data_IF_440863174687
#
_entry.id   IF_440863174687
#
_cell.length_a   1.000
_cell.length_b   1.000
_cell.length_c   1.000
_cell.angle_alpha   90.00
_cell.angle_beta   90.00
_cell.angle_gamma   90.00
#
_symmetry.space_group_name_H-M   'P 1'
#
loop_
_entity.id
_entity.type
_entity.pdbx_description
1 polymer ?
#
# COMPACT_ATOMS: atom_id res chain seq x y z
N UNK A 1 19.55 -0.37 -2.84
CA UNK A 1 20.21 -0.30 -3.80
C UNK A 1 19.22 -0.57 -5.01
N UNK A 2 19.21 0.21 -6.10
CA UNK A 2 17.93 -0.37 -7.17
C UNK A 2 18.31 -1.44 -7.82
N UNK A 3 17.41 -2.36 -7.51
CA UNK A 3 17.63 -3.91 -8.99
C UNK A 3 16.68 -2.98 -9.90
N UNK A 4 17.35 -2.79 -11.38
CA UNK A 4 17.13 -2.15 -12.44
C UNK A 4 16.20 -3.60 -12.98
N UNK A 5 15.29 -3.82 -13.17
CA UNK A 5 14.60 -4.92 -14.45
C UNK A 5 14.31 -3.48 -15.33
N UNK A 6 15.27 -3.38 -16.34
CA UNK A 6 14.96 -2.79 -17.48
C UNK A 6 14.79 -3.68 -17.94
N UNK A 7 13.17 -3.97 -18.47
CA UNK A 7 12.87 -5.11 -19.90
C UNK A 7 13.56 -4.71 -21.03
N UNK A 8 14.34 -5.60 -21.82
CA UNK A 8 14.54 -4.89 -23.06
C UNK A 8 13.20 -4.94 -24.11
N UNK A 9 12.89 -4.23 -24.39
CA UNK A 9 12.17 -3.65 -25.50
C UNK A 9 12.90 -4.63 -26.60
N UNK A 10 12.66 -6.01 -27.07
CA UNK A 10 13.41 -6.40 -28.12
C UNK A 10 12.27 -6.04 -29.45
N UNK A 11 12.38 -5.08 -29.57
CA UNK A 11 12.38 -4.54 -31.25
C UNK A 11 12.84 -5.52 -32.11
N UNK A 12 12.02 -6.77 -32.57
CA UNK A 12 12.41 -7.44 -33.75
C UNK A 12 11.85 -6.70 -34.75
N UNK A 13 12.84 -6.01 -36.06
CA UNK A 13 13.17 -5.90 -36.84
C UNK A 13 13.19 -7.19 -37.76
N UNK A 14 12.14 -7.39 -38.56
CA UNK A 14 12.15 -8.17 -39.36
C UNK A 14 12.78 -7.85 -40.67
N UNK A 15 13.65 -7.94 -40.53
CA UNK A 15 13.93 -7.52 -42.29
C UNK A 15 13.31 -8.56 -43.35
N UNK A 16 12.26 -8.08 -44.35
CA UNK A 16 12.09 -8.44 -45.16
C UNK A 16 12.53 -8.18 -46.31
N UNK A 17 13.54 -9.60 -46.70
CA UNK A 17 14.40 -9.65 -48.05
C UNK A 17 13.70 -10.13 -49.67
N UNK A 18 13.20 -8.78 -49.81
CA UNK A 18 12.60 -8.97 -50.98
C UNK A 18 14.36 -9.34 -51.95
N UNK A 19 14.00 -10.69 -52.79
CA UNK A 19 14.54 -11.11 -53.40
C UNK A 19 13.79 -10.75 -55.20
N UNK A 20 14.65 -9.64 -55.24
CA UNK A 20 14.10 -9.46 -56.98
C UNK A 20 15.53 -9.80 -57.67
N UNK A 21 14.67 -10.95 -58.88
CA UNK A 21 15.15 -11.57 -59.91
C UNK A 21 14.86 -10.64 -60.81
N UNK A 22 16.12 -10.24 -61.97
CA UNK A 22 15.93 -9.75 -62.92
C UNK A 22 17.44 -9.51 -63.94
N UNK A 23 17.92 -10.04 -64.76
CA UNK A 23 18.90 -10.19 -65.09
C UNK A 23 19.02 -8.99 -66.30
N UNK A 24 20.58 -9.39 -67.09
CA UNK A 24 20.62 -8.36 -68.04
C UNK A 24 22.09 -7.51 -67.31
N UNK A 25 23.18 -8.18 -68.76
CA UNK A 25 24.56 -7.42 -68.86
C UNK A 25 25.17 -6.53 -69.10
N UNK A 26 26.25 -6.08 -68.65
CA UNK A 26 26.91 -5.05 -68.90
C UNK A 26 28.11 -5.25 -68.10
N UNK A 27 29.64 -5.30 -69.16
CA UNK A 27 30.93 -5.08 -68.52
C UNK A 27 31.18 -3.92 -68.03
N UNK A 28 31.96 -3.90 -66.61
CA UNK A 28 32.33 -1.99 -66.23
C UNK A 28 32.82 -2.42 -64.65
N UNK A 29 34.49 -2.61 -65.09
CA UNK A 29 34.81 -2.66 -63.35
C UNK A 29 34.78 -1.11 -63.06
N UNK A 30 33.99 -1.34 -61.30
CA UNK A 30 33.55 -0.22 -60.65
C UNK A 30 35.05 -0.61 -59.40
N UNK A 31 35.97 0.26 -59.26
CA UNK A 31 37.04 0.02 -58.02
C UNK A 31 35.97 -0.15 -56.70
N UNK A 32 36.48 -1.51 -55.84
CA UNK A 32 35.69 -1.98 -55.02
C UNK A 32 36.26 -1.27 -53.75
N UNK A 33 35.22 -0.74 -53.62
CA UNK A 33 35.58 -0.24 -52.08
C UNK A 33 36.15 -0.60 -50.96
N UNK A 34 37.32 -0.20 -49.93
CA UNK A 34 37.66 -0.91 -49.00
C UNK A 34 36.97 -1.32 -48.32
N UNK A 35 36.70 -2.74 -47.78
CA UNK A 35 36.22 -3.29 -46.70
C UNK A 35 36.52 -2.85 -45.52
N UNK A 36 35.75 -1.76 -44.61
CA UNK A 36 36.06 -1.62 -43.51
C UNK A 36 35.79 -2.71 -42.49
N UNK A 37 36.64 -3.14 -41.86
CA UNK A 37 36.96 -3.90 -40.65
C UNK A 37 35.38 -3.62 -39.63
N UNK A 38 34.57 -4.62 -39.93
CA UNK A 38 33.26 -4.54 -39.05
C UNK A 38 34.37 -4.80 -37.53
N UNK A 39 34.32 -3.61 -36.20
CA UNK A 39 34.52 -3.69 -35.25
C UNK A 39 33.81 -5.10 -34.63
N UNK A 40 34.65 -5.88 -33.55
CA UNK A 40 34.22 -6.72 -33.22
C UNK A 40 32.76 -6.67 -32.27
N UNK A 41 31.78 -6.65 -32.46
CA UNK A 41 30.38 -6.58 -31.68
C UNK A 41 30.61 -7.35 -30.37
N UNK A 42 31.31 -6.43 -29.30
CA UNK A 42 31.42 -7.27 -27.82
C UNK A 42 30.28 -7.47 -27.57
N UNK A 43 29.80 -8.54 -26.84
CA UNK A 43 28.61 -9.11 -26.70
C UNK A 43 28.07 -8.42 -25.61
N UNK A 44 26.75 -7.55 -25.44
CA UNK A 44 26.61 -6.87 -24.09
C UNK A 44 26.80 -7.65 -22.77
N UNK A 45 27.17 -7.48 -21.95
CA UNK A 45 27.38 -8.03 -20.57
C UNK A 45 26.23 -8.04 -19.59
N UNK A 46 25.30 -9.23 -20.11
CA UNK A 46 23.65 -9.26 -19.60
C UNK A 46 23.97 -9.06 -18.54
N UNK A 47 24.19 -7.85 -17.54
CA UNK A 47 24.10 -7.86 -15.68
C UNK A 47 23.12 -8.57 -15.43
N UNK A 48 23.25 -9.53 -14.01
CA UNK A 48 22.35 -10.42 -13.47
C UNK A 48 21.49 -9.29 -12.61
N UNK A 49 20.87 -9.20 -12.73
CA UNK A 49 19.54 -8.27 -11.99
C UNK A 49 19.28 -8.05 -10.79
N UNK A 50 19.90 -9.38 -10.26
CA UNK A 50 19.46 -9.63 -8.39
C UNK A 50 20.86 -9.26 -8.12
N UNK A 51 21.74 -8.76 -9.02
CA UNK A 51 23.80 -8.69 -8.00
C UNK A 51 23.49 -7.03 -7.84
N UNK A 52 23.82 -7.21 -6.37
CA UNK A 52 24.37 -5.96 -5.91
C UNK A 52 25.77 -5.87 -6.28
N UNK A 53 26.24 -4.64 -6.99
CA UNK A 53 27.17 -4.34 -7.50
C UNK A 53 28.28 -3.14 -6.96
N UNK A 54 27.29 -1.93 -6.08
CA UNK A 54 27.74 -0.46 -5.63
C UNK A 54 27.16 -0.37 -4.19
N UNK A 55 27.73 -0.01 -3.66
CA UNK A 55 27.71 0.36 -2.02
C UNK A 55 27.52 1.69 -2.23
N UNK A 56 26.61 2.48 -1.31
CA UNK A 56 26.72 4.07 -1.06
C UNK A 56 26.27 4.13 0.42
N UNK A 57 26.86 5.12 1.61
CA UNK A 57 26.23 5.22 2.20
C UNK A 57 25.13 6.91 2.69
N UNK A 58 24.39 6.57 2.87
CA UNK A 58 23.61 8.26 3.61
C UNK A 58 23.26 8.52 4.85
N UNK A 59 23.91 9.20 5.11
CA UNK A 59 23.83 10.29 6.37
C UNK A 59 23.01 11.31 6.07
N UNK A 60 22.02 11.59 7.27
CA UNK A 60 21.26 12.88 6.87
C UNK A 60 20.96 13.28 8.75
N UNK A 61 20.65 14.67 8.94
CA UNK A 61 19.51 14.93 10.23
C UNK A 61 18.82 14.41 10.07
N UNK A 62 17.73 13.87 10.73
CA UNK A 62 16.54 13.35 11.44
C UNK A 62 15.64 15.31 10.90
N UNK A 63 14.94 15.35 10.02
CA UNK A 63 13.91 16.37 10.41
C UNK A 63 13.11 16.60 11.11
N UNK A 64 12.63 18.19 11.45
CA UNK A 64 11.73 18.31 12.12
C UNK A 64 10.54 17.34 12.10
N UNK A 65 9.44 16.93 12.86
CA UNK A 65 8.53 16.18 13.24
C UNK A 65 7.61 16.58 12.29
N UNK A 66 7.40 15.57 11.31
CA UNK A 66 6.31 15.60 10.05
C UNK A 66 7.12 16.05 9.29
N UNK A 67 8.35 16.26 8.70
CA UNK A 67 8.96 16.62 7.80
C UNK A 67 9.68 15.50 7.24
N UNK A 68 9.87 15.26 5.88
CA UNK A 68 10.73 14.04 5.03
C UNK A 68 11.78 14.55 4.83
N UNK A 69 12.85 13.26 4.51
CA UNK A 69 13.75 13.62 3.64
C UNK A 69 13.80 12.30 2.70
N UNK A 70 14.24 12.18 1.39
CA UNK A 70 14.46 11.71 0.39
C UNK A 70 15.63 11.66 -0.22
N UNK A 71 15.64 10.28 -0.72
CA UNK A 71 17.33 9.66 -1.94
C UNK A 71 16.77 9.00 -2.76
N UNK A 72 17.72 9.41 -3.56
CA UNK A 72 17.74 8.62 -4.86
C UNK A 72 19.32 7.14 -4.67
N UNK A 73 19.06 6.61 -4.83
CA UNK A 73 19.80 5.32 -4.67
C UNK A 73 20.71 5.14 -6.39
N UNK A 74 20.02 5.50 -7.50
CA UNK A 74 21.22 6.23 -8.82
C UNK A 74 21.89 6.99 -8.52
N UNK A 75 21.46 8.30 -8.05
CA UNK A 75 22.21 9.52 -8.20
C UNK A 75 22.79 9.50 -6.80
N UNK A 76 22.89 8.51 -5.98
CA UNK A 76 23.40 8.54 -4.89
C UNK A 76 23.21 10.00 -3.99
N UNK A 77 22.15 10.46 -4.04
CA UNK A 77 21.66 12.12 -3.57
C UNK A 77 20.33 12.15 -2.62
N UNK A 78 20.19 13.16 -2.08
CA UNK A 78 19.38 13.65 -1.52
C UNK A 78 18.30 14.45 -2.26
N UNK A 79 16.79 13.99 -2.65
CA UNK A 79 15.75 14.74 -3.80
C UNK A 79 15.21 15.65 -2.89
N UNK A 80 15.70 16.98 -2.90
CA UNK A 80 14.50 18.35 -1.99
C UNK A 80 12.96 18.00 -2.71
N UNK A 81 12.53 18.21 -1.30
CA UNK A 81 10.77 18.30 -1.02
C UNK A 81 10.30 17.14 -1.53
N UNK A 82 11.07 15.90 -2.00
CA UNK A 82 10.51 14.68 -2.24
C UNK A 82 9.15 14.29 -3.14
N UNK A 83 9.71 15.23 -4.03
CA UNK A 83 9.08 15.23 -4.94
C UNK A 83 8.89 14.50 -6.74
N UNK A 84 8.49 14.37 -7.35
CA UNK A 84 8.34 13.68 -8.57
C UNK A 84 8.56 11.67 -8.09
N UNK A 85 9.53 11.39 -9.33
CA UNK A 85 9.51 9.89 -9.40
C UNK A 85 11.29 9.55 -9.28
N UNK A 86 11.79 10.76 -9.08
CA UNK A 86 13.13 10.33 -8.94
C UNK A 86 13.86 9.82 -7.84
N UNK A 87 13.10 10.07 -6.59
CA UNK A 87 13.50 9.59 -5.11
C UNK A 87 13.12 8.30 -5.17
N UNK A 88 13.80 7.29 -4.60
CA UNK A 88 13.22 5.64 -4.07
C UNK A 88 13.29 5.50 -2.75
N UNK A 89 13.62 5.90 -1.94
CA UNK A 89 12.92 5.80 0.05
C UNK A 89 12.94 7.07 0.68
N UNK A 90 11.64 7.38 1.51
CA UNK A 90 11.69 8.48 2.18
C UNK A 90 11.68 8.05 3.44
N UNK A 91 12.22 8.75 4.03
CA UNK A 91 12.32 8.59 5.43
C UNK A 91 11.27 10.30 6.20
N UNK A 92 10.61 9.86 7.49
CA UNK A 92 9.82 10.80 7.61
C UNK A 92 10.25 10.99 9.44
N UNK A 93 9.89 11.62 9.50
CA UNK A 93 10.28 12.15 11.06
C UNK A 93 9.40 11.80 12.15
N UNK A 94 9.27 10.82 12.75
CA UNK A 94 8.06 11.08 14.03
C UNK A 94 8.82 11.80 14.98
N UNK A 95 9.68 12.27 15.44
CA UNK A 95 9.86 13.19 16.67
C UNK A 95 11.39 12.53 17.24
N UNK A 96 10.35 11.20 17.91
CA UNK A 96 11.07 10.21 18.65
C UNK A 96 11.40 8.34 17.71
N UNK A 97 10.63 8.65 16.68
CA UNK A 97 10.69 7.93 15.45
C UNK A 97 10.74 8.02 14.03
N UNK A 98 11.53 7.14 13.28
CA UNK A 98 11.12 7.62 11.80
C UNK A 98 10.75 6.32 11.12
N UNK A 99 9.30 6.64 10.05
CA UNK A 99 8.97 6.22 9.26
C UNK A 99 9.71 5.98 8.04
N UNK A 100 9.92 5.22 7.25
CA UNK A 100 10.68 4.89 6.07
C UNK A 100 9.45 4.24 4.62
N UNK A 101 9.58 5.10 3.45
CA UNK A 101 8.58 4.52 2.81
C UNK A 101 9.26 4.69 1.11
N UNK A 102 8.89 3.66 0.85
CA UNK A 102 9.09 3.83 -0.96
C UNK A 102 8.56 4.79 -1.91
N UNK A 103 8.69 4.97 -3.26
CA UNK A 103 8.25 6.07 -3.96
C UNK A 103 7.25 5.39 -4.87
N UNK A 104 5.89 4.72 -4.42
CA UNK A 104 4.72 4.02 -4.39
C UNK A 104 3.60 4.19 -3.82
N UNK A 105 2.80 3.84 -4.36
CA UNK A 105 1.02 3.03 -4.42
C UNK A 105 0.81 4.65 -3.75
N UNK A 106 0.55 4.79 -2.07
CA UNK A 106 -0.17 5.62 -1.19
C UNK A 106 1.35 6.84 -0.91
N UNK A 107 2.80 6.68 -1.10
CA UNK A 107 3.75 7.52 -0.73
C UNK A 107 4.51 8.01 -1.92
N UNK A 108 3.94 8.06 -2.87
CA UNK A 108 4.97 8.38 -4.04
C UNK A 108 4.34 8.14 -5.29
N UNK A 109 4.36 9.06 -6.45
CA UNK A 109 4.13 8.86 -8.11
C UNK A 109 4.91 7.66 -8.53
N UNK A 110 6.10 6.82 -8.46
CA UNK A 110 6.53 5.98 -8.69
C UNK A 110 6.30 4.49 -8.70
N UNK A 111 6.88 3.59 -9.06
CA UNK A 111 6.50 2.20 -9.44
C UNK A 111 7.31 1.45 -8.22
N UNK A 112 8.43 1.95 -7.70
CA UNK A 112 8.59 1.02 -6.63
C UNK A 112 7.63 0.56 -5.57
N UNK A 113 8.69 -0.02 -4.74
CA UNK A 113 8.01 -1.07 -3.51
C UNK A 113 9.50 -1.67 -2.70
N UNK A 114 8.74 -2.26 -1.80
CA UNK A 114 10.19 -2.89 -0.95
C UNK A 114 9.59 -4.22 -0.97
N UNK A 115 10.38 -5.44 -0.78
CA UNK A 115 10.35 -6.42 -0.13
C UNK A 115 11.06 -6.73 1.14
N UNK A 116 10.63 -8.00 2.16
CA UNK A 116 11.04 -8.24 3.06
C UNK A 116 11.12 -6.92 4.40
N UNK A 117 10.19 -7.54 6.10
CA UNK A 117 10.24 -6.48 6.60
C UNK A 117 12.20 -6.68 7.56
N UNK A 118 11.99 -5.44 8.12
CA UNK A 118 13.35 -5.52 8.86
C UNK A 118 13.38 -6.65 10.11
N UNK A 119 12.51 -7.30 10.26
CA UNK A 119 11.87 -8.02 11.87
C UNK A 119 12.66 -9.04 11.60
N UNK A 120 12.48 -9.47 9.86
CA UNK A 120 12.80 -11.37 9.30
C UNK A 120 13.57 -11.41 8.80
N UNK A 121 14.15 -10.39 8.12
CA UNK A 121 15.76 -10.55 7.18
C UNK A 121 16.68 -9.72 7.46
N UNK A 122 17.80 -10.54 7.39
CA UNK A 122 19.04 -9.56 7.70
C UNK A 122 19.79 -10.03 6.60
N UNK A 123 21.14 -8.67 6.27
CA UNK A 123 21.97 -8.42 5.30
C UNK A 123 22.15 -9.97 4.86
N UNK A 124 22.89 -10.25 5.69
CA UNK A 124 23.55 -12.11 5.38
C UNK A 124 22.27 -12.89 4.81
N UNK A 125 21.08 -12.78 4.96
CA UNK A 125 19.46 -13.51 4.60
C UNK A 125 19.28 -13.16 2.95
N UNK A 126 19.73 -11.72 2.61
CA UNK A 126 19.62 -11.07 1.67
C UNK A 126 20.59 -11.16 0.64
N UNK A 127 21.98 -11.37 1.20
CA UNK A 127 22.97 -11.81 0.23
C UNK A 127 22.47 -12.75 -0.53
N UNK A 128 21.81 -13.96 -0.14
CA UNK A 128 22.07 -14.92 -1.03
C UNK A 128 20.71 -14.92 -2.16
N UNK A 129 20.27 -13.27 -2.37
CA UNK A 129 19.46 -13.02 -3.76
C UNK A 129 20.99 -11.92 -4.62
N UNK A 130 21.57 -12.27 -4.41
CA UNK A 130 22.72 -11.39 -4.99
C UNK A 130 22.78 -12.21 -6.30
N UNK A 131 22.28 -13.11 -6.73
CA UNK A 131 22.76 -13.89 -7.65
C UNK A 131 21.53 -14.59 -8.39
N UNK A 132 19.99 -14.80 -7.12
CA UNK A 132 19.50 -15.49 -7.36
C UNK A 132 18.08 -14.80 -8.86
N UNK A 133 17.42 -15.24 -9.71
CA UNK A 133 17.13 -14.77 -10.24
C UNK A 133 15.23 -15.14 -9.87
N UNK A 134 15.40 -15.83 -8.63
CA UNK A 134 13.47 -16.00 -7.88
C UNK A 134 14.37 -16.31 -6.49
N UNK A 135 13.11 -16.11 -5.59
CA UNK A 135 13.58 -15.88 -4.01
C UNK A 135 13.84 -17.32 -3.79
N UNK A 136 15.23 -17.47 -3.33
CA UNK A 136 15.45 -18.62 -2.87
C UNK A 136 14.85 -19.83 -1.74
N UNK A 137 13.41 -18.87 -1.31
CA UNK A 137 12.63 -19.65 -0.37
C UNK A 137 11.39 -19.98 -0.86
N UNK A 138 10.54 -19.23 -1.75
CA UNK A 138 9.39 -19.07 -2.16
C UNK A 138 9.36 -19.67 -3.63
N UNK A 139 10.37 -19.78 -4.36
CA UNK A 139 10.69 -19.86 -5.72
C UNK A 139 9.82 -18.96 -6.37
N UNK A 140 9.40 -17.39 -6.01
CA UNK A 140 8.72 -16.65 -6.37
C UNK A 140 9.69 -15.60 -7.55
N UNK A 141 9.47 -14.73 -8.62
CA UNK A 141 10.04 -13.77 -9.26
C UNK A 141 10.17 -12.47 -8.29
N UNK A 142 11.40 -11.87 -8.17
CA UNK A 142 11.64 -11.14 -7.17
C UNK A 142 10.52 -9.59 -7.35
N UNK A 143 10.43 -9.63 -8.92
CA UNK A 143 9.25 -8.54 -8.95
C UNK A 143 8.07 -8.83 -8.56
N UNK A 144 7.90 -9.58 -8.04
CA UNK A 144 5.86 -10.06 -7.42
C UNK A 144 6.07 -9.80 -6.30
N UNK A 145 7.39 -9.79 -5.38
CA UNK A 145 7.20 -9.62 -4.28
C UNK A 145 7.53 -8.31 -3.45
N UNK A 146 7.70 -7.18 -4.72
CA UNK A 146 7.50 -6.31 -4.17
C UNK A 146 6.90 -5.73 -3.78
N UNK A 147 5.88 -4.96 -3.04
CA UNK A 147 4.91 -4.76 -2.31
C UNK A 147 4.99 -3.12 -2.07
N UNK A 148 4.13 -2.50 -3.00
CA UNK A 148 3.68 -0.98 -2.74
C UNK A 148 3.15 -0.53 -2.04
N UNK A 149 4.09 0.86 -1.30
CA UNK A 149 3.16 1.59 -0.09
C UNK A 149 1.67 1.24 -0.14
N UNK A 150 1.08 0.94 0.93
CA UNK A 150 -0.73 1.06 0.87
C UNK A 150 -1.24 2.06 1.54
N UNK A 151 -2.31 2.53 1.56
CA UNK A 151 -3.16 3.24 2.41
C UNK A 151 -3.86 2.33 3.84
N UNK A 152 -3.62 2.62 4.87
CA UNK A 152 -3.83 1.93 5.99
C UNK A 152 -5.11 2.98 7.17
N UNK A 153 -6.45 2.44 6.97
CA UNK A 153 -7.39 3.00 7.63
C UNK A 153 -8.17 2.43 8.52
N UNK A 154 -9.37 2.71 9.04
CA UNK A 154 -10.37 1.43 9.32
C UNK A 154 -10.78 0.35 9.05
N UNK A 155 -10.94 0.49 7.45
CA UNK A 155 -11.21 -0.44 6.53
C UNK A 155 -9.75 -1.41 5.83
N UNK A 156 -8.55 -0.97 6.22
CA UNK A 156 -7.70 -1.83 6.10
C UNK A 156 -8.06 -3.37 7.17
N UNK A 157 -8.00 -4.40 6.03
CA UNK A 157 -7.57 -5.70 6.64
C UNK A 157 -6.29 -6.42 7.03
N UNK A 158 -6.08 -7.71 6.83
CA UNK A 158 -5.13 -8.46 6.82
C UNK A 158 -4.04 -8.68 5.77
N UNK A 159 -4.29 -8.58 4.82
CA UNK A 159 -3.39 -8.28 3.22
C UNK A 159 -4.57 -7.33 2.55
N UNK A 160 -3.79 -7.27 1.45
CA UNK A 160 -3.97 -6.72 0.49
C UNK A 160 -5.49 -6.93 -0.06
N UNK A 161 -6.05 -7.68 -0.23
CA UNK A 161 -7.53 -7.71 -0.82
C UNK A 161 -8.53 -8.31 0.29
N UNK A 162 -8.36 -8.39 1.62
CA UNK A 162 -8.64 -8.73 2.54
C UNK A 162 -8.86 -7.42 3.28
N UNK A 163 -10.17 -6.92 3.29
CA UNK A 163 -10.41 -5.61 4.12
C UNK A 163 -11.10 -6.01 5.64
N UNK A 164 -11.08 -5.01 6.19
CA UNK A 164 -12.08 -5.04 7.29
C UNK A 164 -13.63 -5.05 7.08
N UNK A 165 -13.43 -5.07 5.93
CA UNK A 165 -15.34 -4.78 5.08
C UNK A 165 -15.68 -5.99 4.63
N UNK A 166 -14.28 -6.67 3.88
CA UNK A 166 -14.75 -7.54 3.16
C UNK A 166 -13.83 -9.21 3.45
N UNK A 167 -13.96 -10.54 3.41
CA UNK A 167 -13.37 -11.51 3.66
C UNK A 167 -13.18 -12.35 2.14
N UNK A 168 -12.63 -12.90 1.99
CA UNK A 168 -11.85 -13.51 0.74
C UNK A 168 -12.03 -14.61 0.55
N UNK A 169 -12.59 -15.41 -0.37
CA UNK A 169 -12.39 -16.68 -0.10
C UNK A 169 -12.98 -17.99 0.86
N UNK A 170 -14.07 -17.39 1.86
CA UNK A 170 -14.67 -18.20 2.68
C UNK A 170 -15.37 -19.38 2.11
N UNK A 171 -14.99 -19.33 1.03
CA UNK A 171 -16.07 -20.91 0.41
C UNK A 171 -15.13 -21.96 0.20
N UNK A 172 -13.94 -21.67 0.63
CA UNK A 172 -12.72 -22.60 0.24
C UNK A 172 -11.49 -22.17 -0.44
N UNK A 173 -10.81 -23.28 -1.24
CA UNK A 173 -9.51 -22.22 -1.85
C UNK A 173 -9.54 -22.24 -3.50
N UNK A 174 -11.11 -22.53 -4.22
CA UNK A 174 -11.71 -22.43 -5.20
C UNK A 174 -12.63 -21.36 -5.59
N UNK A 175 -12.98 -20.84 -4.10
CA UNK A 175 -13.91 -19.42 -4.37
C UNK A 175 -13.23 -18.50 -4.09
N UNK A 176 -13.14 -17.95 -5.09
CA UNK A 176 -12.38 -16.56 -5.47
C UNK A 176 -13.05 -15.39 -5.32
N UNK A 177 -14.03 -15.41 -4.16
CA UNK A 177 -14.92 -13.91 -4.41
C UNK A 177 -14.54 -13.47 -2.88
N UNK A 178 -14.97 -12.09 -3.05
CA UNK A 178 -15.28 -11.13 -1.75
C UNK A 178 -16.44 -11.31 -1.07
N UNK A 179 -16.69 -11.22 -0.20
CA UNK A 179 -17.69 -11.24 0.95
C UNK A 179 -17.92 -10.32 1.73
N UNK A 180 -19.08 -8.78 1.51
CA UNK A 180 -19.16 -8.59 3.05
C UNK A 180 -19.34 -8.93 4.50
N UNK A 181 -18.98 -8.24 5.35
CA UNK A 181 -18.84 -8.91 6.78
C UNK A 181 -20.16 -8.06 7.20
N UNK A 182 -20.62 -6.81 6.37
CA UNK A 182 -21.45 -6.10 7.35
C UNK A 182 -21.05 -5.77 8.62
N UNK A 183 -19.83 -5.42 8.60
CA UNK A 183 -19.61 -4.79 9.97
C UNK A 183 -19.75 -3.21 9.96
N UNK A 184 -20.19 -2.31 10.77
CA UNK A 184 -20.73 -1.06 11.02
C UNK A 184 -19.41 -0.36 11.03
N UNK A 185 -19.22 0.98 10.25
CA UNK A 185 -17.99 1.99 10.68
C UNK A 185 -18.73 2.95 10.99
N UNK A 186 -18.38 3.86 11.77
CA UNK A 186 -18.52 5.31 12.27
C UNK A 186 -17.64 5.95 10.67
N UNK A 187 -17.95 6.97 10.51
CA UNK A 187 -17.50 7.73 9.30
C UNK A 187 -17.68 9.45 10.42
N UNK A 188 -16.91 9.91 11.05
CA UNK A 188 -17.17 10.95 11.50
C UNK A 188 -15.91 11.75 10.15
N UNK A 189 -16.82 13.62 9.92
CA UNK A 189 -16.15 14.47 9.51
C UNK A 189 -15.53 15.85 10.10
N UNK A 190 -15.17 15.27 11.09
CA UNK A 190 -14.58 15.89 12.60
C UNK A 190 -13.68 15.59 13.05
N UNK A 191 -12.90 14.37 13.09
CA UNK A 191 -12.24 13.82 13.99
C UNK A 191 -11.15 14.42 15.13
N UNK A 192 -11.50 15.48 15.20
CA UNK A 192 -10.65 16.31 16.25
C UNK A 192 -11.79 16.42 17.76
N UNK A 193 -12.90 15.45 17.49
CA UNK A 193 -13.79 15.55 18.77
C UNK A 193 -14.29 13.81 19.14
N UNK A 194 -14.25 13.37 19.93
CA UNK A 194 -15.46 12.37 20.35
C UNK A 194 -16.50 12.41 20.27
N UNK A 195 -16.93 12.95 19.20
CA UNK A 195 -18.65 13.35 18.79
C UNK A 195 -18.60 11.84 17.40
N UNK A 196 -20.05 10.94 18.32
CA UNK A 196 -20.17 9.89 17.36
C UNK A 196 -21.97 9.90 16.95
N UNK A 197 -22.58 11.20 17.15
CA UNK A 197 -23.72 11.95 16.29
C UNK A 197 -23.43 12.82 15.47
N UNK A 198 -22.77 13.61 15.94
CA UNK A 198 -22.18 14.88 14.90
C UNK A 198 -23.19 16.00 14.87
N UNK A 199 -23.20 16.92 13.83
CA UNK A 199 -23.65 18.19 13.79
C UNK A 199 -24.13 18.36 12.33
N UNK A 200 -24.86 19.54 11.80
CA UNK A 200 -25.53 19.78 10.38
C UNK A 200 -24.24 19.95 9.36
N UNK A 201 -23.21 20.50 10.28
CA UNK A 201 -22.21 21.20 9.61
C UNK A 201 -21.22 20.06 9.62
N UNK A 202 -21.10 18.94 10.58
CA UNK A 202 -19.76 18.39 11.11
C UNK A 202 -20.93 16.56 11.22
N UNK A 203 -21.32 16.27 10.22
CA UNK A 203 -22.26 14.74 10.03
C UNK A 203 -21.16 13.48 10.10
N UNK A 204 -22.06 13.01 11.16
CA UNK A 204 -21.44 11.60 11.30
C UNK A 204 -22.34 10.56 10.84
N UNK A 205 -21.46 9.22 9.93
CA UNK A 205 -22.09 8.71 9.20
C UNK A 205 -22.15 7.44 9.90
N UNK A 206 -22.77 6.29 10.47
CA UNK A 206 -22.95 4.39 10.29
C UNK A 206 -23.33 4.18 8.92
N UNK A 207 -22.02 3.75 8.55
CA UNK A 207 -21.79 3.05 7.11
C UNK A 207 -21.68 1.21 7.04
N UNK A 208 -21.93 0.75 6.32
CA UNK A 208 -22.36 -0.66 6.08
C UNK A 208 -21.67 -0.71 4.53
N UNK A 209 -20.52 -1.72 4.10
CA UNK A 209 -20.56 -2.06 3.04
C UNK A 209 -21.35 -3.57 2.89
N UNK A 210 -21.99 -3.59 1.71
CA UNK A 210 -23.40 -4.70 1.77
C UNK A 210 -22.88 -5.51 0.42
N UNK A 211 -22.07 -5.16 -0.76
CA UNK A 211 -21.75 -5.73 -1.81
C UNK A 211 -20.03 -4.81 -2.49
N UNK A 212 -19.68 -6.31 -3.31
CA UNK A 212 -18.74 -5.44 -4.14
C UNK A 212 -19.07 -5.87 -5.64
N UNK A 213 -20.07 -6.92 -5.95
CA UNK A 213 -19.86 -6.77 -7.47
C UNK A 213 -21.41 -6.61 -7.73
N UNK A 214 -21.01 -6.64 -9.45
CA UNK A 214 -22.30 -5.41 -10.11
C UNK A 214 -22.17 -5.12 -11.39
N UNK A 215 -21.77 -4.17 -12.27
CA UNK A 215 -22.82 -3.81 -13.88
C UNK A 215 -23.48 -5.02 -14.43
N UNK A 216 -23.47 -4.93 -15.85
CA UNK A 216 -24.64 -6.00 -16.03
C UNK A 216 -23.93 -7.03 -15.73
N UNK A 217 -25.10 -7.54 -15.67
CA UNK A 217 -25.41 -9.46 -15.29
C UNK A 217 -24.79 -9.28 -13.80
N UNK A 218 -24.44 -8.22 -12.89
CA UNK A 218 -24.19 -8.34 -11.57
C UNK A 218 -22.87 -8.84 -11.04
N UNK A 219 -22.10 -9.87 -11.88
CA UNK A 219 -21.01 -10.13 -11.26
C UNK A 219 -19.89 -10.12 -11.83
N UNK A 220 -19.49 -8.29 -12.44
CA UNK A 220 -18.12 -7.67 -12.54
C UNK A 220 -17.71 -7.54 -10.94
N UNK A 221 -16.36 -7.32 -10.79
CA UNK A 221 -15.85 -7.17 -9.69
C UNK A 221 -15.40 -5.44 -9.51
N UNK A 222 -15.56 -5.12 -8.35
CA UNK A 222 -14.80 -3.90 -8.26
C UNK A 222 -16.61 -2.73 -7.97
N UNK A 223 -17.29 -3.42 -7.77
CA UNK A 223 -18.62 -2.51 -7.33
C UNK A 223 -19.26 -2.12 -6.44
N UNK A 224 -18.14 -1.84 -5.55
CA UNK A 224 -18.84 -1.48 -3.69
C UNK A 224 -20.17 -0.91 -3.35
N UNK A 225 -20.99 -2.27 -3.21
CA UNK A 225 -22.59 -1.35 -2.56
C UNK A 225 -22.57 -1.13 -1.03
N UNK A 226 -23.06 0.03 -0.67
CA UNK A 226 -22.94 0.07 0.70
C UNK A 226 -24.28 1.28 0.97
N UNK A 227 -24.23 1.13 2.46
CA UNK A 227 -25.45 2.13 2.90
C UNK A 227 -25.13 2.77 4.29
N UNK A 228 -25.70 3.35 4.08
CA UNK A 228 -25.47 4.69 5.93
C UNK A 228 -26.39 5.38 6.69
N UNK A 229 -26.13 5.76 7.45
CA UNK A 229 -27.66 6.52 8.19
C UNK A 229 -26.45 7.60 8.67
N UNK A 230 -26.92 8.61 8.63
CA UNK A 230 -26.71 10.01 8.92
C UNK A 230 -27.27 9.91 10.85
N UNK A 231 -26.32 9.59 11.50
CA UNK A 231 -26.53 9.73 13.12
C UNK A 231 -27.06 10.55 13.36
N UNK A 232 -27.37 11.87 13.21
CA UNK A 232 -28.11 13.50 13.27
C UNK A 232 -29.47 13.10 13.13
N UNK A 233 -29.87 12.81 11.55
CA UNK A 233 -30.98 13.60 11.04
C UNK A 233 -31.88 11.47 11.03
N UNK A 234 -30.96 11.03 11.07
CA UNK A 234 -31.76 9.22 11.22
C UNK A 234 -31.93 9.04 9.90
N UNK A 235 -31.52 9.75 8.38
CA UNK A 235 -32.00 9.41 7.22
C UNK A 235 -30.94 8.46 6.76
N UNK A 236 -31.74 7.75 6.39
CA UNK A 236 -31.04 6.41 5.87
C UNK A 236 -30.81 6.71 4.08
N UNK A 237 -29.55 6.22 3.27
CA UNK A 237 -29.63 6.03 2.04
C UNK A 237 -28.31 4.55 1.36
N UNK A 238 -28.45 4.22 0.25
CA UNK A 238 -27.87 3.61 -0.63
C UNK A 238 -27.09 4.22 -1.56
N UNK A 239 -26.01 3.50 -1.64
CA UNK A 239 -25.28 3.73 -3.36
C UNK A 239 -24.61 2.04 -3.65
N UNK A 240 -24.03 2.43 -4.95
CA UNK A 240 -23.34 1.72 -5.53
C UNK A 240 -22.77 2.30 -6.54
N UNK A 241 -21.29 2.19 -6.37
CA UNK A 241 -20.27 2.72 -7.57
C UNK A 241 -19.47 1.99 -8.36
N UNK A 242 -18.96 2.72 -9.47
CA UNK A 242 -18.16 1.98 -10.59
C UNK A 242 -16.76 2.08 -9.87
N UNK A 243 -16.16 1.67 -9.24
CA UNK A 243 -14.97 1.64 -8.95
C UNK A 243 -14.01 0.64 -9.14
N UNK A 244 -13.99 -0.29 -10.69
CA UNK A 244 -13.68 -1.06 -11.05
C UNK A 244 -12.03 -0.28 -11.74
N UNK A 245 -12.13 0.40 -12.59
CA UNK A 245 -11.00 1.10 -13.06
C UNK A 245 -10.17 2.13 -12.55
N UNK A 246 -10.54 2.77 -11.55
CA UNK A 246 -9.97 3.52 -10.87
C UNK A 246 -11.00 3.88 -9.29
N UNK A 247 -10.11 5.45 -8.62
CA UNK A 247 -10.72 5.86 -7.51
C UNK A 247 -11.81 6.75 -7.57
N UNK A 248 -13.14 5.95 -7.40
CA UNK A 248 -14.42 6.77 -7.08
C UNK A 248 -14.75 7.85 -5.99
N UNK A 249 -14.43 8.65 -5.81
CA UNK A 249 -14.49 9.70 -4.46
C UNK A 249 -16.25 9.93 -4.19
N UNK A 250 -16.64 9.87 -2.63
CA UNK A 250 -18.30 9.90 -2.65
C UNK A 250 -18.28 11.14 -0.98
N UNK A 251 -19.13 12.00 -1.55
CA UNK A 251 -19.75 12.42 -0.40
C UNK A 251 -21.23 11.80 0.56
N UNK A 252 -20.93 11.52 0.98
CA UNK A 252 -21.96 10.64 2.41
C UNK A 252 -23.03 11.54 2.41
N UNK A 253 -22.96 12.85 2.53
CA UNK A 253 -23.86 13.89 2.80
C UNK A 253 -25.05 14.43 1.72
N UNK A 254 -24.00 14.32 0.72
CA UNK A 254 -25.27 14.92 -0.58
C UNK A 254 -25.15 13.68 -1.15
N UNK A 255 -25.22 12.28 -0.93
CA UNK A 255 -24.95 11.12 -1.75
C UNK A 255 -24.96 10.98 -2.82
N UNK A 256 -23.68 11.63 -3.60
CA UNK A 256 -23.55 11.64 -4.48
C UNK A 256 -21.56 11.45 -5.26
N UNK A 257 -21.56 11.10 -6.18
CA UNK A 257 -19.81 10.69 -6.81
C UNK A 257 -19.81 12.14 -6.67
N UNK A 258 -18.11 12.50 -6.89
CA UNK A 258 -17.63 13.89 -6.91
C UNK A 258 -16.36 13.86 -7.34
N UNK A 259 -16.11 15.20 -7.60
CA UNK A 259 -14.31 15.21 -8.17
C UNK A 259 -13.34 14.75 -6.54
N UNK A 260 -12.11 13.92 -6.64
CA UNK A 260 -10.74 14.31 -5.68
C UNK A 260 -10.76 15.58 -5.35
N UNK A 261 -10.63 16.61 -5.99
CA UNK A 261 -10.62 17.94 -5.74
C UNK A 261 -11.69 18.63 -4.84
N UNK A 262 -12.91 17.52 -4.76
CA UNK A 262 -14.16 18.46 -4.09
C UNK A 262 -14.27 17.61 -2.78
N UNK A 263 -15.23 18.08 -2.17
CA UNK A 263 -15.68 17.85 -0.64
C UNK A 263 -16.16 16.02 -0.46
N UNK A 264 -15.01 15.06 -0.60
CA UNK A 264 -15.28 14.00 -0.05
C UNK A 264 -15.25 13.30 0.95
N UNK A 265 -16.22 12.03 1.49
CA UNK A 265 -15.90 11.55 2.88
C UNK A 265 -14.85 9.93 2.82
N UNK A 266 -15.53 9.36 1.72
CA UNK A 266 -14.78 8.02 1.44
C UNK A 266 -14.91 7.98 0.06
N UNK A 267 -13.43 7.30 -0.50
CA UNK A 267 -13.34 6.97 -1.88
C UNK A 267 -13.03 4.97 -1.84
N UNK A 268 -13.17 4.46 -3.12
CA UNK A 268 -13.22 3.37 -3.17
C UNK A 268 -12.64 2.75 -4.68
N UNK A 269 -11.38 1.62 -4.87
CA UNK A 269 -11.09 1.45 -5.75
C UNK A 269 -10.85 0.12 -5.85
N UNK A 270 -11.95 -0.55 -6.39
CA UNK A 270 -12.43 -2.15 -6.17
C UNK A 270 -12.57 -1.96 -4.91
N UNK A 271 -11.56 -3.14 -4.31
CA UNK A 271 -11.70 -3.22 -2.74
C UNK A 271 -10.65 -2.29 -1.27
N UNK A 272 -10.44 -1.34 -2.47
CA UNK A 272 -9.52 -0.88 -1.52
C UNK A 272 -10.17 0.53 -1.25
N UNK A 273 -10.51 1.12 0.30
CA UNK A 273 -11.18 2.41 0.61
C UNK A 273 -9.77 3.18 1.41
N UNK A 274 -10.27 4.39 1.07
CA UNK A 274 -9.43 5.08 1.75
C UNK A 274 -10.85 6.68 2.55
N UNK A 275 -10.24 7.22 3.24
CA UNK A 275 -11.11 8.47 4.13
C UNK A 275 -10.54 9.64 3.41
N UNK A 276 -11.53 10.71 3.57
CA UNK A 276 -10.94 12.24 2.85
C UNK A 276 -10.33 12.82 4.69
N UNK A 277 -8.89 12.00 5.12
CA UNK A 277 -8.00 12.16 6.16
C UNK A 277 -6.76 11.55 6.26
N UNK A 278 -5.36 12.50 7.23
CA UNK A 278 -4.60 11.85 7.12
C UNK A 278 -3.95 11.83 5.78
N UNK A 279 -2.87 11.07 5.64
CA UNK A 279 -2.17 10.92 4.45
C UNK A 279 -3.17 10.67 3.23
N UNK A 280 -4.52 10.23 3.01
CA UNK A 280 -5.37 10.04 1.47
C UNK A 280 -5.89 11.14 1.47
N UNK A 281 -5.98 12.34 1.98
CA UNK A 281 -6.54 13.43 1.76
C UNK A 281 -6.40 14.82 2.38
N UNK A 282 -7.13 16.10 2.20
CA UNK A 282 -6.81 16.82 3.37
C UNK A 282 -7.88 17.28 4.44
N UNK A 283 -8.33 16.56 4.45
CA UNK A 283 -9.90 16.71 5.06
C UNK A 283 -9.55 15.87 6.28
N UNK A 284 -10.83 16.37 7.75
CA UNK A 284 -11.06 16.04 8.89
C UNK A 284 -11.93 14.69 9.06
N UNK A 285 -11.76 14.06 8.02
CA UNK A 285 -12.39 12.58 7.94
C UNK A 285 -11.68 11.83 8.91
N UNK A 286 -12.56 10.69 9.65
CA UNK A 286 -11.85 9.90 10.38
C UNK A 286 -12.66 8.37 10.51
N UNK A 287 -12.12 7.55 10.58
CA UNK A 287 -13.27 6.22 10.58
C UNK A 287 -13.15 5.30 12.23
N UNK A 288 -14.53 4.83 12.42
CA UNK A 288 -14.47 3.73 13.54
C UNK A 288 -15.32 2.83 13.81
N UNK A 289 -14.67 1.42 13.85
CA UNK A 289 -15.32 0.26 14.00
C UNK A 289 -16.90 0.21 14.96
N UNK A 290 -17.45 0.66 15.08
CA UNK A 290 -19.02 0.87 15.67
C UNK A 290 -19.55 -0.53 15.77
N UNK A 291 -20.11 -1.41 15.23
CA UNK A 291 -20.72 -2.96 15.23
C UNK A 291 -19.66 -3.91 14.06
N UNK A 292 -19.77 -5.08 15.12
CA UNK A 292 -19.53 -6.28 13.62
C UNK A 292 -20.76 -7.43 14.50
N UNK A 293 -21.36 -7.56 13.05
CA UNK A 293 -22.69 -8.43 13.24
C UNK A 293 -22.60 -9.84 13.92
N UNK A 294 -23.09 -10.44 14.65
CA UNK A 294 -22.97 -11.66 15.45
C UNK A 294 -22.79 -12.46 14.46
N UNK A 295 -21.94 -13.71 14.87
CA UNK A 295 -21.86 -15.19 13.72
C UNK A 295 -21.05 -14.96 12.33
N UNK A 296 -20.42 -13.85 11.71
CA UNK A 296 -20.30 -13.82 11.00
C UNK A 296 -18.19 -14.67 11.36
N UNK A 297 -17.96 -14.64 12.52
CA UNK A 297 -16.78 -14.99 12.85
C UNK A 297 -16.54 -15.87 13.79
N UNK A 298 -15.90 -16.72 13.75
CA UNK A 298 -15.67 -17.96 14.82
C UNK A 298 -15.41 -17.16 16.74
N UNK A 299 -15.43 -17.99 17.62
CA UNK A 299 -15.24 -17.17 18.91
C UNK A 299 -13.69 -16.59 19.05
N UNK A 300 -12.92 -16.71 18.23
CA UNK A 300 -11.53 -16.10 18.58
C UNK A 300 -11.79 -15.15 17.75
N UNK A 301 -13.40 -14.47 16.72
CA UNK A 301 -13.22 -13.38 16.41
C UNK A 301 -12.48 -12.73 14.88
N UNK A 302 -11.93 -14.51 14.87
CA UNK A 302 -10.77 -13.79 13.46
C UNK A 302 -11.62 -15.09 12.34
N UNK A 303 -11.54 -16.01 12.68
CA UNK A 303 -11.98 -17.23 11.62
C UNK A 303 -13.43 -16.67 11.20
N UNK A 304 -13.33 -16.44 9.82
CA UNK A 304 -14.45 -16.78 9.28
C UNK A 304 -15.68 -17.46 9.17
N UNK A 305 -16.93 -17.51 9.46
CA UNK A 305 -18.00 -18.57 9.47
C UNK A 305 -18.49 -18.39 8.22
N UNK A 306 -17.90 -19.63 7.29
CA UNK A 306 -18.33 -19.69 5.84
C UNK A 306 -20.14 -19.76 5.33
N UNK A 307 -20.49 -20.21 5.76
CA UNK A 307 -21.80 -20.16 6.04
C UNK A 307 -22.60 -19.53 6.28
N UNK A 308 -22.04 -18.26 7.08
CA UNK A 308 -22.78 -16.98 7.61
C UNK A 308 -22.63 -16.02 6.13
N UNK A 309 -21.22 -16.25 5.95
CA UNK A 309 -21.15 -15.04 5.08
C UNK A 309 -22.20 -15.12 3.97
N UNK A 310 -21.89 -16.42 3.07
CA UNK A 310 -22.60 -16.75 1.97
C UNK A 310 -24.44 -17.08 2.01
N UNK A 311 -24.85 -17.41 3.33
CA UNK A 311 -25.98 -17.04 3.26
C UNK A 311 -26.79 -15.58 3.48
N UNK A 312 -25.53 -14.61 4.24
CA UNK A 312 -26.27 -13.25 4.61
C UNK A 312 -26.92 -12.20 3.14
N UNK A 313 -27.81 -11.91 3.63
CA UNK A 313 -28.22 -10.93 3.10
C UNK A 313 -27.96 -9.33 3.60
N UNK A 314 -28.27 -8.01 3.03
CA UNK A 314 -28.27 -6.78 3.48
C UNK A 314 -29.47 -6.86 4.40
N UNK A 315 -30.58 -7.37 4.58
CA UNK A 315 -31.60 -7.48 5.29
C UNK A 315 -31.37 -7.80 6.38
N UNK A 316 -30.76 -8.83 6.33
CA UNK A 316 -30.32 -9.63 7.85
C UNK A 316 -29.56 -8.83 8.70
N UNK A 317 -28.56 -7.89 8.30
CA UNK A 317 -27.29 -7.15 8.95
C UNK A 317 -28.44 -5.56 9.57
N UNK A 318 -29.41 -5.37 8.78
CA UNK A 318 -30.18 -3.53 9.04
C UNK A 318 -30.31 -3.28 10.70
N UNK A 319 -30.60 -4.47 11.59
CA UNK A 319 -30.33 -4.12 12.99
C UNK A 319 -29.27 -3.83 13.70
N UNK A 320 -27.99 -4.15 12.89
CA UNK A 320 -26.54 -4.00 13.34
C UNK A 320 -26.19 -2.45 12.72
N UNK A 321 -27.23 -2.49 11.83
CA UNK A 321 -26.78 -0.46 11.25
C UNK A 321 -27.22 0.55 12.18
N UNK A 322 -28.61 -0.30 12.67
CA UNK A 322 -29.45 0.81 13.31
C UNK A 322 -29.83 0.91 14.61
N UNK A 323 -28.90 -0.76 15.14
CA UNK A 323 -28.84 -0.48 16.85
C UNK A 323 -27.90 0.46 17.41
N UNK A 324 -27.55 0.06 18.59
CA UNK A 324 -26.81 0.67 19.59
C UNK A 324 -25.40 0.33 18.87
N UNK A 325 -24.62 1.32 18.44
CA UNK A 325 -22.69 1.40 18.16
C UNK A 325 -21.70 1.41 18.87
N UNK A 326 -20.74 1.01 19.36
CA UNK A 326 -19.83 1.16 20.01
C UNK A 326 -19.30 3.09 19.32
N UNK A 327 -18.65 3.93 20.31
CA UNK A 327 -18.14 4.80 19.87
C UNK A 327 -16.56 5.40 20.46
N UNK A 328 -15.63 5.82 20.24
CA UNK A 328 -14.69 6.14 20.26
C UNK A 328 -14.59 7.24 21.60
N UNK A 329 -13.78 6.64 22.62
CA UNK A 329 -13.64 7.16 24.02
C UNK A 329 -13.47 8.47 23.85
N UNK A 330 -12.45 8.95 22.57
CA UNK A 330 -11.83 10.38 22.97
C UNK A 330 -11.55 10.38 20.97
N UNK A 331 -10.39 12.09 20.47
CA UNK A 331 -10.85 12.12 19.31
C UNK A 331 -9.54 11.06 18.86
N UNK A 332 -9.06 10.52 19.49
CA UNK A 332 -7.79 9.61 19.17
C UNK A 332 -8.21 8.36 18.88
N UNK A 333 -9.27 7.94 19.38
CA UNK A 333 -9.80 6.75 18.81
C UNK A 333 -10.54 6.53 17.16
N UNK A 334 -10.68 8.00 16.58
CA UNK A 334 -10.72 8.03 15.08
C UNK A 334 -9.74 7.86 14.51
N UNK A 335 -9.73 6.77 13.60
CA UNK A 335 -8.60 6.57 12.93
C UNK A 335 -8.83 7.13 11.30
N UNK A 336 -7.63 7.80 11.23
CA UNK A 336 -7.05 8.54 9.89
C UNK A 336 -6.47 7.61 9.36
N UNK A 337 -6.26 8.17 7.72
CA UNK A 337 -5.52 7.17 7.00
C UNK A 337 -4.19 7.45 7.04
N UNK A 338 -3.40 6.15 7.06
CA UNK A 338 -2.04 6.62 7.02
C UNK A 338 -1.13 5.70 6.01
N UNK A 339 -0.03 5.59 6.03
CA UNK A 339 0.88 4.62 4.92
C UNK A 339 1.31 3.72 6.19
N UNK A 340 0.73 2.19 5.30
CA UNK A 340 1.44 1.11 5.48
C UNK A 340 2.41 0.52 4.66
N UNK A 341 4.09 0.48 4.69
CA UNK A 341 4.68 0.77 4.19
C UNK A 341 5.78 -0.72 4.74
N UNK A 342 6.45 -1.73 3.77
CA UNK A 342 7.49 -2.81 4.27
C UNK A 342 8.69 -2.57 5.20
N UNK A 343 8.86 -1.27 4.57
CA UNK A 343 10.16 -0.52 5.35
C UNK A 343 9.48 0.15 6.46
N UNK A 344 8.58 0.04 6.92
CA UNK A 344 7.71 0.54 8.31
C UNK A 344 7.34 -0.13 9.19
N UNK A 345 7.50 -1.76 9.45
CA UNK A 345 6.30 -2.01 10.16
C UNK A 345 6.01 -1.55 11.63
N UNK A 346 4.79 -2.21 12.06
CA UNK A 346 4.34 -1.69 13.26
C UNK A 346 5.59 -2.13 14.46
N UNK A 347 5.82 -1.84 15.16
CA UNK A 347 6.96 -1.74 16.29
C UNK A 347 6.12 -3.16 17.13
N UNK A 348 7.47 -3.95 17.80
CA UNK A 348 7.04 -4.90 18.60
C UNK A 348 7.66 -4.12 20.42
N UNK A 349 7.23 -5.08 21.37
CA UNK A 349 7.65 -4.70 22.21
C UNK A 349 6.83 -3.56 23.32
N UNK A 350 6.81 -3.48 24.40
CA UNK A 350 5.86 -3.24 25.49
C UNK A 350 6.29 -1.69 26.13
N UNK A 351 6.09 -0.61 26.13
CA UNK A 351 6.40 0.27 27.30
C UNK A 351 6.38 0.20 28.76
N UNK A 352 6.94 0.35 29.34
CA UNK A 352 8.08 1.16 29.35
C UNK A 352 9.37 0.35 28.62
N UNK A 353 9.44 -1.15 28.34
CA UNK A 353 10.36 -1.37 28.01
C UNK A 353 10.82 -0.54 26.30
N UNK A 354 11.95 -1.20 25.79
CA UNK A 354 12.23 -1.12 24.93
C UNK A 354 11.89 -1.57 23.24
N UNK A 355 11.18 -0.68 22.49
CA UNK A 355 10.52 -0.48 20.93
C UNK A 355 11.20 -0.83 20.11
N UNK A 356 10.92 -1.89 19.56
CA UNK A 356 11.47 -2.26 18.73
C UNK A 356 10.53 -1.90 17.26
N UNK A 357 11.94 -0.97 16.36
CA UNK A 357 10.94 -0.50 15.06
C UNK A 357 11.47 -1.48 13.71
N UNK A 358 12.11 -2.69 13.85
CA UNK A 358 13.11 -3.48 12.56
C UNK A 358 14.41 -2.57 12.76
N UNK A 359 14.60 -1.34 12.26
CA UNK A 359 15.85 -0.88 11.74
C UNK A 359 16.61 0.14 13.56
N UNK A 360 16.47 0.04 13.80
CA UNK A 360 16.44 0.71 15.54
C UNK A 360 15.64 0.31 16.17
N UNK A 361 15.89 0.78 18.20
CA UNK A 361 15.09 0.27 19.07
C UNK A 361 15.33 1.27 19.67
N UNK A 362 14.05 1.77 20.50
CA UNK A 362 13.58 3.11 21.23
C UNK A 362 13.85 2.77 22.59
N UNK A 363 14.75 3.21 23.74
CA UNK A 363 15.07 2.91 25.09
C UNK A 363 14.31 3.99 25.81
N UNK A 364 12.84 4.06 26.37
CA UNK A 364 12.11 5.35 26.41
C UNK A 364 12.94 5.65 28.18
N UNK A 365 12.80 4.56 28.97
CA UNK A 365 13.36 4.91 30.48
C UNK A 365 15.11 4.58 30.67
N UNK A 366 16.01 5.34 31.52
CA UNK A 366 16.76 5.03 32.00
C UNK A 366 17.38 3.96 32.52
N UNK A 367 16.28 2.77 33.23
CA UNK A 367 17.04 1.58 33.10
C UNK A 367 16.81 0.69 31.79
N UNK A 368 15.85 0.92 30.79
CA UNK A 368 16.18 0.09 29.74
C UNK A 368 17.29 0.59 29.25
N UNK A 369 17.69 1.99 29.15
CA UNK A 369 18.91 2.26 28.34
C UNK A 369 19.90 2.01 28.70
N UNK A 370 20.49 2.12 29.54
CA UNK A 370 21.48 1.50 30.54
C UNK A 370 21.35 0.42 30.22
N UNK A 371 20.46 -0.56 30.79
CA UNK A 371 20.84 -2.49 30.72
C UNK A 371 20.94 -2.68 29.05
N UNK A 372 20.99 -1.65 28.07
CA UNK A 372 20.91 -1.58 26.67
C UNK A 372 22.82 -0.77 26.26
N UNK A 373 23.51 -0.33 27.46
CA UNK A 373 24.57 0.38 27.21
C UNK A 373 24.44 1.27 26.53
N UNK A 374 23.56 2.24 26.80
CA UNK A 374 23.68 3.66 26.29
C UNK A 374 23.31 4.58 27.42
N UNK A 375 23.24 5.83 27.43
CA UNK A 375 23.99 7.54 28.09
C UNK A 375 22.16 7.65 28.76
N UNK A 376 21.37 6.86 28.79
CA UNK A 376 19.83 7.64 29.67
C UNK A 376 18.79 7.06 28.65
N UNK A 377 17.81 7.50 29.04
CA UNK A 377 16.54 7.46 28.47
C UNK A 377 16.22 8.01 26.86
N UNK A 378 15.49 7.66 26.59
CA UNK A 378 14.94 8.27 24.89
C UNK A 378 16.13 8.09 24.17
N UNK A 379 16.63 7.03 24.13
CA UNK A 379 18.03 6.78 23.30
C UNK A 379 17.54 6.15 22.19
N UNK A 380 18.02 5.72 20.93
CA UNK A 380 18.01 4.79 20.05
C UNK A 380 19.05 4.39 20.06
N UNK A 381 19.32 3.08 19.26
CA UNK A 381 20.14 2.35 18.74
C UNK A 381 19.79 1.96 17.74
N UNK A 382 20.61 1.90 16.46
CA UNK A 382 20.49 0.76 14.99
C UNK A 382 20.53 -0.97 15.75
N UNK A 383 19.88 -1.30 14.38
CA UNK A 383 19.87 -2.73 14.59
C UNK A 383 21.09 -3.12 12.94
N UNK A 384 21.41 -3.21 13.43
CA UNK A 384 22.59 -3.17 11.64
C UNK A 384 22.73 -4.39 10.94
N UNK A 385 21.94 -5.11 11.23
CA UNK A 385 21.91 -6.41 10.22
C UNK A 385 20.55 -6.80 10.18
N UNK A 386 19.69 -5.77 10.24
CA UNK A 386 18.20 -5.75 9.76
C UNK A 386 18.56 -5.14 8.17
N UNK A 387 17.75 -5.67 7.19
CA UNK A 387 17.60 -5.13 5.58
C UNK A 387 16.78 -5.27 5.29
N UNK A 388 16.43 -4.84 4.09
CA UNK A 388 15.60 -4.89 3.34
C UNK A 388 15.87 -4.19 2.07
N UNK A 389 15.10 -5.06 0.66
CA UNK A 389 15.57 -4.75 -0.29
C UNK A 389 14.34 -3.94 -0.85
N UNK A 390 15.23 -2.70 -1.87
CA UNK A 390 13.69 -1.91 -2.17
C UNK A 390 13.95 -1.92 -3.79
N UNK A 391 13.03 -1.62 -4.38
CA UNK A 391 12.49 -1.29 -5.92
C UNK A 391 12.76 -0.33 -6.49
#
# INVERSE_FOLDING_TARGET
MKTHVMYPLSAVFVAVLLAGCGGGGGDGDAPVAPVVPVAPVVPAVVENPNKFTQSAEWKFTLPATGVSVCYDFNTKTEVAGCTGNTWDIKVKSGGRSAELFTNSGSSGTGAGGAFGSPFVHTWTKLLAWQNALTDPISGAIPATLYAADAAKNTFSGSNSIQSAAFEYGVGGDTDHLLYPNYRVFLVTTKNSVADAVGTADSPVFALQLTGYYGGAGGTASGYPSFRWIDQLSKTQKTATVNASAGWVYYNLATASEVAETGTWHIAFNRYNVKLNGGTSGNGTVGGFVGATPAGFYAADGVTPVAAKFKAATPADTLADLTGVLKTPANAAGWIKDAVASQLSPAYTGTYPNALNYGWFSYHPTDAVAIAAGLAGQHMLNANPENASLVR
#
